data_IF_486102117876
#
_entry.id   IF_486102117876
#
_cell.length_a   1.000
_cell.length_b   1.000
_cell.length_c   1.000
_cell.angle_alpha   90.00
_cell.angle_beta   90.00
_cell.angle_gamma   90.00
#
_symmetry.space_group_name_H-M   'P 1'
#
loop_
_entity.id
_entity.type
_entity.pdbx_description
1 polymer ?
#
# COMPACT_ATOMS: atom_id res chain seq x y z
N UNK A 1 35.33 -3.99 -6.97
CA UNK A 1 34.51 -3.60 -7.76
C UNK A 1 35.00 -2.32 -9.18
N UNK A 2 34.86 -3.15 -10.55
CA UNK A 2 34.66 -1.73 -11.08
C UNK A 2 33.08 -1.13 -11.29
N UNK A 3 33.25 -0.11 -11.75
CA UNK A 3 32.04 1.12 -11.42
C UNK A 3 30.74 0.25 -12.01
N UNK A 4 29.21 0.47 -11.86
CA UNK A 4 28.59 -0.41 -12.69
C UNK A 4 28.25 1.38 -13.49
N UNK A 5 28.37 1.51 -14.76
CA UNK A 5 28.40 2.34 -15.74
C UNK A 5 26.91 2.35 -15.83
N UNK A 6 25.89 3.49 -14.90
CA UNK A 6 24.91 3.56 -15.39
C UNK A 6 24.29 4.09 -16.75
N UNK A 7 24.39 3.58 -17.89
CA UNK A 7 23.69 3.92 -18.94
C UNK A 7 22.57 4.81 -19.19
N UNK A 8 22.61 6.15 -18.91
CA UNK A 8 20.98 6.94 -18.74
C UNK A 8 20.66 6.99 -19.79
N UNK A 9 19.12 6.24 -20.18
CA UNK A 9 18.32 5.96 -20.98
C UNK A 9 18.13 7.42 -21.66
N UNK A 10 18.35 7.58 -23.23
CA UNK A 10 17.48 8.77 -23.38
C UNK A 10 16.08 9.23 -23.53
N UNK A 11 15.45 10.00 -23.21
CA UNK A 11 13.93 9.90 -22.88
C UNK A 11 12.91 10.09 -24.00
N UNK A 12 13.14 9.65 -25.48
CA UNK A 12 12.94 8.94 -26.27
C UNK A 12 12.48 7.10 -26.08
N UNK A 13 13.70 7.23 -25.15
CA UNK A 13 13.44 5.46 -24.83
C UNK A 13 12.70 5.43 -23.65
N UNK A 14 13.08 6.04 -22.61
CA UNK A 14 11.74 6.40 -21.44
C UNK A 14 10.62 6.25 -21.99
N UNK A 15 10.25 6.99 -23.11
CA UNK A 15 8.96 7.43 -23.30
C UNK A 15 8.49 6.19 -23.89
N UNK A 16 9.12 5.39 -24.61
CA UNK A 16 8.72 4.09 -25.13
C UNK A 16 8.24 2.83 -23.85
N UNK A 17 9.48 2.93 -23.18
CA UNK A 17 9.42 1.71 -22.24
C UNK A 17 7.57 2.17 -21.33
N UNK A 18 7.42 3.23 -21.08
CA UNK A 18 6.65 3.79 -20.12
C UNK A 18 5.24 3.20 -20.90
N UNK A 19 5.42 3.88 -22.43
CA UNK A 19 3.64 3.57 -22.69
C UNK A 19 3.73 2.06 -23.13
N UNK A 20 4.84 1.34 -23.12
CA UNK A 20 4.43 -0.35 -23.87
C UNK A 20 4.04 -0.62 -22.66
N UNK A 21 4.48 -0.47 -21.27
CA UNK A 21 4.56 -0.84 -20.01
C UNK A 21 3.24 -0.74 -19.34
N UNK A 22 2.73 0.49 -19.51
CA UNK A 22 1.00 1.27 -19.34
C UNK A 22 0.07 -0.04 -20.13
N UNK A 23 0.06 0.33 -21.16
CA UNK A 23 -0.43 -0.49 -22.13
C UNK A 23 -0.77 -2.50 -22.32
N UNK A 24 0.59 -2.61 -21.73
CA UNK A 24 0.31 -4.30 -21.48
C UNK A 24 -0.37 -4.03 -19.32
N UNK A 25 -0.19 -3.30 -18.69
CA UNK A 25 -0.72 -3.29 -17.74
C UNK A 25 -2.42 -3.41 -18.21
N UNK A 26 -2.74 -2.16 -18.58
CA UNK A 26 -3.99 -2.01 -19.03
C UNK A 26 -4.92 -3.60 -19.88
N UNK A 27 -4.20 -4.16 -20.14
CA UNK A 27 -4.77 -5.50 -20.43
C UNK A 27 -4.29 -6.73 -19.72
N UNK A 28 -3.36 -7.10 -19.14
CA UNK A 28 -2.56 -8.04 -18.39
C UNK A 28 -2.74 -7.62 -16.82
N UNK A 29 -3.32 -6.72 -16.44
CA UNK A 29 -3.65 -6.69 -14.69
C UNK A 29 -4.36 -7.55 -14.26
N UNK A 30 -4.20 -8.37 -13.23
CA UNK A 30 -4.98 -9.08 -12.45
C UNK A 30 -5.97 -8.50 -11.70
N UNK A 31 -7.15 -8.88 -11.44
CA UNK A 31 -8.13 -8.45 -10.97
C UNK A 31 -7.98 -8.57 -9.17
N UNK A 32 -7.58 -7.37 -8.89
CA UNK A 32 -6.73 -7.82 -7.31
C UNK A 32 -8.32 -7.04 -6.91
N UNK A 33 -8.65 -6.94 -5.20
CA UNK A 33 -9.90 -6.26 -4.58
C UNK A 33 -9.57 -4.91 -4.37
N UNK A 34 -8.46 -5.09 -3.62
CA UNK A 34 -7.49 -3.57 -3.22
C UNK A 34 -6.74 -2.95 -4.37
N UNK A 35 -7.29 -3.32 -5.80
CA UNK A 35 -6.87 -2.14 -7.14
C UNK A 35 -8.30 -2.31 -7.88
N UNK A 36 -9.75 -2.05 -6.92
CA UNK A 36 -11.01 -2.14 -7.42
C UNK A 36 -11.33 -0.62 -7.50
N UNK A 37 -11.01 -0.25 -6.72
CA UNK A 37 -10.85 1.38 -6.30
C UNK A 37 -9.20 1.91 -5.74
N UNK A 38 -9.06 1.84 -7.01
CA UNK A 38 -7.22 2.58 -6.65
C UNK A 38 -6.77 3.87 -5.79
N UNK A 39 -7.79 4.83 -6.07
CA UNK A 39 -8.05 5.98 -5.40
C UNK A 39 -8.38 6.10 -4.31
N UNK A 40 -8.48 4.60 -3.13
CA UNK A 40 -8.89 4.75 -1.81
C UNK A 40 -7.58 4.39 -0.89
N UNK A 41 -7.00 5.32 -0.23
CA UNK A 41 -5.87 5.25 0.68
C UNK A 41 -5.91 4.59 1.52
N UNK A 42 -6.67 3.84 2.12
CA UNK A 42 -7.38 3.22 3.14
C UNK A 42 -7.47 1.75 2.30
N UNK A 43 -7.76 1.28 1.12
CA UNK A 43 -7.56 -0.04 0.81
C UNK A 43 -6.07 -0.16 0.56
N UNK A 44 -5.63 0.75 0.08
CA UNK A 44 -4.59 0.80 -0.16
C UNK A 44 -3.57 0.77 0.85
N UNK A 45 -3.67 1.15 1.91
CA UNK A 45 -2.78 0.65 3.29
C UNK A 45 -2.54 -0.17 3.80
N UNK A 46 -4.08 -0.88 4.18
CA UNK A 46 -4.62 -2.15 4.50
C UNK A 46 -3.49 -3.26 3.80
N UNK A 47 -3.76 -3.10 2.10
CA UNK A 47 -3.29 -4.08 1.10
C UNK A 47 -1.61 -4.24 0.98
N UNK A 48 -1.01 -2.80 1.08
CA UNK A 48 0.33 -2.72 1.77
C UNK A 48 0.56 -3.64 2.98
N UNK A 49 0.22 -3.09 3.87
CA UNK A 49 0.10 -3.92 5.18
C UNK A 49 0.06 -5.29 5.14
N UNK A 50 -1.03 -5.75 4.40
CA UNK A 50 -1.50 -7.62 4.61
C UNK A 50 -0.20 -8.15 3.47
N UNK A 51 0.30 -7.17 2.29
CA UNK A 51 1.40 -8.03 1.25
C UNK A 51 2.82 -7.95 1.89
N UNK A 52 3.23 -7.40 2.57
CA UNK A 52 4.57 -7.92 3.73
C UNK A 52 5.07 -8.72 3.91
N UNK A 53 5.91 -9.72 3.20
CA UNK A 53 6.09 -11.00 3.47
C UNK A 53 5.05 -11.81 3.30
N UNK A 54 4.01 -11.63 2.67
CA UNK A 54 2.76 -12.18 2.57
C UNK A 54 2.16 -12.66 1.13
N UNK A 55 2.06 -13.94 0.59
CA UNK A 55 1.89 -13.80 -0.89
C UNK A 55 0.07 -13.51 -1.23
N UNK A 56 0.27 -12.84 -2.28
CA UNK A 56 -1.06 -12.44 -3.34
C UNK A 56 -2.61 -13.22 -2.60
N UNK A 57 -2.65 -14.35 -3.31
CA UNK A 57 -3.09 -15.39 -2.95
C UNK A 57 -3.92 -15.74 -1.72
N UNK A 58 -2.49 -15.90 -0.55
CA UNK A 58 -3.05 -15.67 0.95
C UNK A 58 -3.79 -14.56 1.51
N UNK A 59 -3.31 -13.60 0.61
CA UNK A 59 -3.76 -12.11 1.28
C UNK A 59 -5.28 -11.78 0.65
N UNK A 60 -5.97 -12.65 -0.46
CA UNK A 60 -7.22 -12.28 -1.27
C UNK A 60 -8.41 -12.50 0.33
N UNK A 61 -8.33 -13.41 0.40
CA UNK A 61 -9.47 -13.97 1.31
C UNK A 61 -9.23 -12.83 2.86
N UNK A 62 -8.51 -12.65 3.40
CA UNK A 62 -8.15 -12.16 4.58
C UNK A 62 -8.27 -10.29 4.41
N UNK A 63 -7.75 -9.71 3.04
CA UNK A 63 -8.65 -8.75 2.53
C UNK A 63 -10.25 -8.40 3.13
N UNK A 64 -10.50 -9.14 2.09
CA UNK A 64 -12.13 -9.10 1.60
C UNK A 64 -12.83 -9.59 3.00
N UNK A 65 -12.38 -10.37 3.82
CA UNK A 65 -13.04 -10.33 5.03
C UNK A 65 -12.88 -9.19 6.25
N UNK A 66 -11.26 -8.56 5.96
CA UNK A 66 -11.31 -7.55 6.77
C UNK A 66 -11.84 -5.98 6.46
N UNK A 67 -11.74 -5.72 5.14
CA UNK A 67 -12.43 -4.86 4.66
C UNK A 67 -13.60 -4.87 4.80
N UNK A 68 -14.61 -6.27 4.95
CA UNK A 68 -16.40 -6.09 5.07
C UNK A 68 -16.24 -5.89 6.51
N UNK A 69 -15.79 -5.87 7.70
CA UNK A 69 -15.47 -5.95 8.86
C UNK A 69 -15.01 -4.38 9.13
N UNK A 70 -14.11 -3.82 8.62
CA UNK A 70 -14.08 -2.26 8.64
C UNK A 70 -13.71 -1.62 7.53
N UNK A 71 -14.59 -1.42 7.02
CA UNK A 71 -15.20 -0.98 5.37
C UNK A 71 -14.77 0.46 5.50
N UNK A 72 -13.76 1.32 6.66
CA UNK A 72 -13.41 2.77 6.48
C UNK A 72 -12.08 3.01 7.70
N UNK A 73 -11.51 3.89 6.90
CA UNK A 73 -10.12 3.79 8.08
C UNK A 73 -10.87 4.37 9.93
N UNK A 74 -12.09 4.72 9.86
CA UNK A 74 -12.64 5.57 10.92
C UNK A 74 -13.09 4.19 11.23
N UNK A 75 -13.70 3.11 10.99
CA UNK A 75 -14.32 2.14 11.53
C UNK A 75 -12.89 1.41 12.04
N UNK A 76 -12.05 0.89 11.26
CA UNK A 76 -10.97 0.28 11.92
C UNK A 76 -9.92 1.36 12.63
N UNK A 77 -9.72 2.57 13.24
CA UNK A 77 -9.53 3.38 14.57
C UNK A 77 -10.21 3.29 15.56
N UNK A 78 -11.52 3.53 15.09
CA UNK A 78 -12.97 3.33 16.45
C UNK A 78 -12.58 2.17 17.44
N UNK A 79 -11.92 0.84 16.31
CA UNK A 79 -12.26 -0.66 17.04
C UNK A 79 -10.99 -0.80 18.17
N UNK A 80 -11.35 -1.44 18.80
CA UNK A 80 -10.25 -2.12 19.76
C UNK A 80 -9.69 -2.93 19.30
N UNK A 81 -8.65 -2.91 19.55
CA UNK A 81 -7.36 -4.16 19.17
C UNK A 81 -7.59 -5.94 19.14
N UNK A 82 -8.26 -5.46 20.10
CA UNK A 82 -8.48 -7.19 20.52
C UNK A 82 -10.02 -7.51 19.97
N UNK A 83 -10.32 -6.57 19.07
CA UNK A 83 -11.70 -6.71 17.63
C UNK A 83 -10.95 -6.90 16.23
N UNK A 84 -9.72 -6.48 16.24
CA UNK A 84 -8.99 -6.41 15.01
C UNK A 84 -8.25 -7.53 14.72
N UNK A 85 -7.69 -7.66 15.54
CA UNK A 85 -6.83 -9.09 15.78
C UNK A 85 -7.49 -10.10 15.27
N UNK A 86 -8.98 -10.74 15.59
CA UNK A 86 -9.59 -12.16 14.72
C UNK A 86 -9.58 -12.00 13.59
N UNK A 87 -9.49 -10.95 12.96
CA UNK A 87 -9.83 -10.24 12.07
C UNK A 87 -8.31 -10.76 10.35
N UNK A 88 -7.15 -10.72 11.22
CA UNK A 88 -5.70 -11.27 11.08
C UNK A 88 -4.99 -11.96 11.41
N UNK A 89 -5.67 -12.74 12.24
CA UNK A 89 -5.52 -14.29 12.89
C UNK A 89 -5.05 -14.96 11.25
N UNK A 90 -4.15 -15.57 11.41
CA UNK A 90 -3.85 -16.70 10.11
C UNK A 90 -2.67 -15.82 9.20
N UNK A 91 -2.60 -14.80 8.61
CA UNK A 91 -1.27 -13.92 8.60
C UNK A 91 0.41 -13.94 8.79
N UNK A 92 -0.11 -14.20 10.11
CA UNK A 92 1.67 -14.04 11.12
C UNK A 92 1.81 -12.54 10.80
N UNK A 93 2.77 -12.13 11.31
CA UNK A 93 3.64 -11.22 11.53
C UNK A 93 2.82 -10.24 12.44
N UNK A 94 2.16 -10.37 13.94
CA UNK A 94 1.19 -9.46 14.06
C UNK A 94 1.29 -8.14 14.46
N UNK A 95 2.67 -7.66 14.60
CA UNK A 95 3.23 -6.12 14.49
C UNK A 95 2.60 -5.93 13.43
N UNK A 96 2.58 -6.39 12.52
CA UNK A 96 1.61 -5.46 11.45
C UNK A 96 0.43 -5.04 11.41
N UNK A 97 -0.59 -6.09 12.21
CA UNK A 97 -1.71 -5.75 12.38
C UNK A 97 -1.84 -4.61 13.35
N UNK A 98 -0.87 -4.37 14.61
CA UNK A 98 -1.01 -3.25 14.96
C UNK A 98 -0.49 -1.95 14.85
N UNK A 99 0.25 -1.96 14.39
CA UNK A 99 0.96 -0.58 13.11
C UNK A 99 0.02 -0.37 12.25
N UNK A 100 -0.58 -1.42 11.69
CA UNK A 100 -1.87 -0.63 10.41
C UNK A 100 -3.02 -0.10 11.50
N UNK A 101 -3.08 -0.48 13.04
CA UNK A 101 -4.18 -0.37 13.48
C UNK A 101 -3.59 1.00 14.19
N UNK A 102 -2.81 0.96 14.64
CA UNK A 102 -1.76 2.61 15.19
C UNK A 102 -1.55 3.65 14.21
N UNK A 103 -1.37 3.09 13.46
CA UNK A 103 -1.69 4.53 11.99
C UNK A 103 -2.81 4.58 11.53
N UNK A 104 -4.14 3.84 11.34
CA UNK A 104 -5.63 4.17 11.67
C UNK A 104 -5.87 5.17 12.66
N UNK A 105 -5.50 5.02 13.69
CA UNK A 105 -5.58 5.90 15.15
C UNK A 105 -4.75 6.78 14.83
N UNK A 106 -4.13 6.72 14.47
CA UNK A 106 -3.61 8.42 14.56
C UNK A 106 -3.87 9.10 13.20
N UNK A 107 -3.97 8.49 12.18
CA UNK A 107 -4.62 9.55 11.06
C UNK A 107 -5.89 10.03 11.68
N UNK A 108 -6.81 9.27 12.39
CA UNK A 108 -7.92 9.78 12.85
C UNK A 108 -7.92 10.99 13.78
N UNK A 109 -7.34 9.91 15.02
CA UNK A 109 -7.32 11.41 15.88
C UNK A 109 -6.65 11.92 16.46
N UNK A 110 -4.84 11.96 15.54
CA UNK A 110 -4.10 13.20 15.65
C UNK A 110 -3.96 14.54 14.73
N UNK A 111 -4.37 13.31 13.13
CA UNK A 111 -4.49 14.50 12.55
C UNK A 111 -5.89 14.55 11.69
N UNK A 112 -7.09 14.48 12.95
CA UNK A 112 -8.09 14.65 12.25
C UNK A 112 -8.76 14.36 11.17
N UNK A 113 -8.36 13.25 10.56
CA UNK A 113 -8.81 12.10 10.09
C UNK A 113 -8.15 12.82 8.39
N UNK A 114 -7.44 13.74 8.13
CA UNK A 114 -6.70 13.88 7.71
C UNK A 114 -5.75 13.08 6.86
N UNK A 115 -5.82 12.26 5.95
CA UNK A 115 -4.69 11.13 5.66
C UNK A 115 -3.69 11.87 4.81
N UNK A 116 -2.24 11.65 5.06
CA UNK A 116 -1.21 11.85 4.17
C UNK A 116 -0.84 11.42 2.70
N UNK A 117 -1.01 12.93 1.94
CA UNK A 117 -0.85 12.65 1.27
C UNK A 117 0.37 12.33 0.03
N UNK A 118 1.59 12.37 0.31
CA UNK A 118 2.82 12.49 0.12
C UNK A 118 3.62 11.35 0.75
N UNK A 119 4.56 10.99 0.16
CA UNK A 119 5.24 9.75 0.50
C UNK A 119 6.28 10.23 2.02
N UNK A 120 6.47 11.64 1.70
CA UNK A 120 7.32 12.09 2.41
C UNK A 120 6.22 12.13 4.26
N UNK A 121 5.44 12.51 4.31
CA UNK A 121 4.32 12.16 5.51
C UNK A 121 4.03 11.21 5.71
N UNK A 122 3.83 10.19 5.13
CA UNK A 122 3.34 8.95 4.77
C UNK A 122 4.53 7.80 6.25
N UNK A 123 5.86 8.33 5.36
CA UNK A 123 6.68 8.04 6.72
C UNK A 123 6.30 8.11 7.67
N UNK A 124 5.90 8.98 8.53
CA UNK A 124 5.59 8.90 9.54
C UNK A 124 4.90 8.36 10.56
N UNK A 125 4.02 7.58 9.78
CA UNK A 125 2.75 6.44 10.45
C UNK A 125 3.64 5.24 10.27
N UNK A 126 3.01 4.96 11.61
CA UNK A 126 3.46 3.36 12.20
C UNK A 126 3.68 2.03 11.09
N UNK A 127 4.74 1.57 11.00
CA UNK A 127 4.80 0.36 9.71
C UNK A 127 4.72 0.90 8.52
N UNK A 128 4.54 2.10 8.34
CA UNK A 128 4.57 2.58 6.58
C UNK A 128 6.21 2.89 6.24
N UNK A 129 6.90 2.21 5.53
CA UNK A 129 8.70 2.37 4.98
C UNK A 129 8.41 3.10 4.04
N UNK A 130 9.32 3.46 3.25
CA UNK A 130 9.68 3.63 1.60
C UNK A 130 8.72 3.04 0.83
N UNK A 131 8.95 1.95 0.42
CA UNK A 131 8.28 1.07 -0.53
C UNK A 131 6.75 1.56 -0.22
N UNK A 132 6.36 1.00 1.27
CA UNK A 132 4.75 1.77 0.96
C UNK A 132 4.27 3.21 0.81
N UNK A 133 4.95 3.66 1.39
CA UNK A 133 4.62 5.33 1.18
C UNK A 133 4.57 5.65 -0.18
N UNK A 134 5.66 5.45 -0.80
CA UNK A 134 5.56 5.63 -2.62
C UNK A 134 4.47 5.06 -2.99
N UNK A 135 3.85 4.15 -2.57
CA UNK A 135 3.06 3.05 -3.65
C UNK A 135 1.76 3.35 -2.95
N UNK A 136 1.48 4.18 -1.57
CA UNK A 136 -0.08 4.51 -1.34
C UNK A 136 -0.16 5.68 -1.97
N UNK A 137 1.59 6.70 -1.95
CA UNK A 137 1.57 8.42 -2.13
C UNK A 137 0.99 8.34 -3.81
N UNK A 138 1.88 7.57 -4.85
CA UNK A 138 1.67 7.29 -6.44
C UNK A 138 0.00 7.10 -6.37
N UNK A 139 -0.30 5.68 -6.18
CA UNK A 139 -1.44 5.04 -6.05
C UNK A 139 -3.16 5.81 -6.11
N UNK A 140 -3.03 5.94 -4.80
CA UNK A 140 -4.19 6.91 -4.32
C UNK A 140 -3.97 8.48 -4.77
N UNK A 141 -2.95 8.97 -4.65
CA UNK A 141 -2.56 10.62 -4.72
C UNK A 141 -1.66 11.02 -6.14
N UNK A 142 -1.49 9.76 -6.99
CA UNK A 142 -0.90 10.84 -8.20
C UNK A 142 0.49 11.21 -8.00
N UNK A 143 1.37 10.99 -6.55
CA UNK A 143 2.44 11.53 -6.45
C UNK A 143 3.53 11.01 -7.62
N UNK A 144 4.69 11.54 -8.03
CA UNK A 144 5.52 11.17 -9.13
C UNK A 144 6.43 10.86 -7.83
N UNK A 145 6.51 9.93 -7.25
CA UNK A 145 7.32 9.03 -6.38
C UNK A 145 7.80 7.46 -6.73
N UNK A 146 9.00 7.29 -6.38
CA UNK A 146 9.09 5.80 -6.91
C UNK A 146 8.32 4.94 -5.66
N UNK A 147 8.07 3.49 -5.89
CA UNK A 147 7.73 2.70 -5.23
C UNK A 147 8.43 1.10 -5.11
N UNK A 148 9.82 1.40 -5.11
CA UNK A 148 10.51 -0.14 -5.18
C UNK A 148 10.54 -1.16 -4.50
N UNK A 149 10.24 -2.37 -4.84
CA UNK A 149 10.80 -3.37 -3.99
C UNK A 149 10.84 -4.59 -4.52
N UNK A 150 11.39 -5.72 -3.90
CA UNK A 150 12.17 -6.62 -4.91
C UNK A 150 11.79 -7.03 -6.13
N UNK A 151 10.71 -6.75 -6.87
CA UNK A 151 10.33 -7.12 -8.45
C UNK A 151 10.44 -6.17 -9.09
N UNK A 152 10.72 -4.59 -9.13
CA UNK A 152 11.40 -3.48 -10.08
C UNK A 152 12.61 -3.42 -9.71
#
# INVERSE_FOLDING_TARGET
>A
MPPVETRSLGPQRIRAIRRALLRWYDRARRDLPWRRDSADPYATLVSESMLQQTQVATVMPFFDRFMTRFPTLEALAAADLDDVLPYWAGLGYYRRCHHLHAAARMIVNERHGDFPRCAEDLLALPGVGRYAAGAIASIAFGERTPAVDGNV
#
